data_IF_877302363822
#
_entry.id   IF_877302363822
#
_cell.length_a   1.000
_cell.length_b   1.000
_cell.length_c   1.000
_cell.angle_alpha   90.00
_cell.angle_beta   90.00
_cell.angle_gamma   90.00
#
_symmetry.space_group_name_H-M   'P 1'
#
loop_
_entity.id
_entity.type
_entity.pdbx_description
1 polymer ?
#
# COMPACT_ATOMS: atom_id res chain seq x y z
N UNK A 1 20.24 -9.56 11.46
CA UNK A 1 20.48 -7.96 10.62
C UNK A 1 19.77 -7.55 9.47
N UNK A 2 19.42 -6.59 9.62
CA UNK A 2 18.65 -5.73 8.52
C UNK A 2 19.40 -4.77 7.28
N UNK A 3 19.98 -5.09 7.20
CA UNK A 3 21.16 -4.42 6.53
C UNK A 3 20.58 -3.81 4.64
N UNK A 4 19.65 -4.58 4.51
CA UNK A 4 18.71 -4.37 3.38
C UNK A 4 17.84 -3.15 3.49
N UNK A 5 17.09 -3.16 4.37
CA UNK A 5 16.67 -2.60 5.26
C UNK A 5 16.73 -1.38 5.38
N UNK A 6 18.02 -1.02 6.32
CA UNK A 6 18.17 0.11 6.58
C UNK A 6 19.01 1.19 5.46
N UNK A 7 19.76 -0.19 4.59
CA UNK A 7 19.93 1.10 3.46
C UNK A 7 18.84 1.40 2.47
N UNK A 8 17.91 0.91 2.62
CA UNK A 8 16.52 1.04 1.85
C UNK A 8 15.93 2.59 2.98
N UNK A 9 15.64 2.55 3.75
CA UNK A 9 15.37 3.97 4.69
C UNK A 9 16.82 4.96 4.50
N UNK A 10 17.72 4.95 4.43
CA UNK A 10 19.11 5.70 4.50
C UNK A 10 19.26 6.53 3.25
N UNK A 11 18.68 5.69 1.78
CA UNK A 11 18.72 6.69 0.71
C UNK A 11 17.56 7.29 0.33
N UNK A 12 16.19 6.79 1.78
CA UNK A 12 14.92 7.94 1.81
C UNK A 12 15.20 9.32 2.40
N UNK A 13 16.05 8.72 3.76
CA UNK A 13 16.36 10.08 4.15
C UNK A 13 17.60 10.85 3.65
N UNK A 14 18.46 10.31 2.76
CA UNK A 14 19.59 10.87 1.80
C UNK A 14 18.90 12.00 1.25
N UNK A 15 17.76 11.47 0.36
CA UNK A 15 17.12 12.24 -0.62
C UNK A 15 16.38 13.36 -0.01
N UNK A 16 15.78 13.25 0.70
CA UNK A 16 15.02 14.14 1.66
C UNK A 16 16.02 15.63 1.97
N UNK A 17 17.35 15.53 2.66
CA UNK A 17 18.15 16.10 3.04
C UNK A 17 18.76 16.79 2.08
N UNK A 18 19.12 15.88 0.60
CA UNK A 18 19.27 16.56 -0.61
C UNK A 18 18.90 17.59 -1.45
N UNK A 19 17.46 17.46 -1.13
CA UNK A 19 16.12 18.15 -1.52
C UNK A 19 15.89 19.53 -0.61
N UNK A 20 15.99 19.58 0.63
CA UNK A 20 15.97 20.87 1.41
C UNK A 20 17.63 21.92 0.96
N UNK A 21 18.37 21.16 0.47
CA UNK A 21 19.67 21.94 0.39
C UNK A 21 19.45 22.44 -1.03
N UNK A 22 18.38 22.24 -2.16
CA UNK A 22 17.50 23.09 -3.30
C UNK A 22 16.84 23.86 -3.44
N UNK A 23 16.35 24.05 -2.72
CA UNK A 23 14.66 24.80 -2.31
C UNK A 23 15.10 25.97 -1.90
N UNK A 24 15.30 26.82 -2.82
CA UNK A 24 15.78 28.35 -2.47
C UNK A 24 13.81 29.12 -2.80
N UNK A 25 13.15 28.49 -3.81
CA UNK A 25 11.87 28.84 -3.90
C UNK A 25 10.07 27.75 -3.70
N UNK A 26 9.72 28.26 -3.00
CA UNK A 26 8.32 27.73 -3.07
C UNK A 26 7.24 27.80 -4.24
N UNK A 27 7.54 26.59 -5.10
CA UNK A 27 6.14 26.80 -6.12
C UNK A 27 4.78 26.01 -5.74
N UNK A 28 3.85 26.61 -5.29
CA UNK A 28 3.02 26.17 -5.45
C UNK A 28 2.06 25.12 -6.85
N UNK A 29 2.45 24.29 -7.37
CA UNK A 29 1.22 23.63 -8.02
C UNK A 29 2.25 22.25 -8.33
N UNK A 30 1.16 21.25 -8.06
CA UNK A 30 1.44 19.86 -8.45
C UNK A 30 2.12 18.78 -7.75
N UNK A 31 1.87 17.64 -7.88
CA UNK A 31 2.83 16.35 -7.27
C UNK A 31 4.36 16.57 -8.07
N UNK A 32 4.96 17.32 -7.56
CA UNK A 32 6.33 17.46 -7.68
C UNK A 32 7.21 16.03 -8.29
N UNK A 33 7.79 16.55 -9.42
CA UNK A 33 8.78 15.43 -9.44
C UNK A 33 9.93 15.06 -8.19
N UNK A 34 9.50 15.69 -7.48
CA UNK A 34 11.01 15.37 -6.30
C UNK A 34 10.08 14.54 -5.29
N UNK A 35 8.64 15.02 -5.03
CA UNK A 35 7.37 14.77 -4.31
C UNK A 35 7.51 12.62 -4.87
N UNK A 36 7.59 12.60 -6.05
CA UNK A 36 7.44 11.42 -6.75
C UNK A 36 8.21 10.56 -6.34
N UNK A 37 9.50 10.91 -6.51
CA UNK A 37 10.84 10.33 -5.78
C UNK A 37 10.96 9.94 -4.58
N UNK A 38 10.53 11.09 -3.93
CA UNK A 38 10.69 10.81 -2.41
C UNK A 38 9.38 9.55 -2.03
N UNK A 39 8.96 9.32 -2.25
CA UNK A 39 7.64 8.39 -2.32
C UNK A 39 8.26 7.07 -3.15
N UNK A 40 8.70 7.00 -3.81
CA UNK A 40 9.22 5.99 -4.28
C UNK A 40 10.26 5.20 -3.42
N UNK A 41 11.11 6.01 -2.59
CA UNK A 41 12.34 5.66 -1.55
C UNK A 41 11.57 5.45 -0.40
N UNK A 42 10.57 5.72 0.21
CA UNK A 42 9.92 5.54 1.14
C UNK A 42 8.84 4.27 0.70
N UNK A 43 8.62 4.20 -0.48
CA UNK A 43 7.91 2.51 -0.44
C UNK A 43 8.67 1.67 -1.45
N UNK A 44 9.78 2.06 -1.35
CA UNK A 44 10.97 0.64 -1.21
C UNK A 44 11.43 0.32 -0.16
N UNK A 45 11.83 1.41 0.91
CA UNK A 45 12.11 1.33 2.79
C UNK A 45 10.86 0.57 3.15
N UNK A 46 9.85 0.72 3.10
CA UNK A 46 7.94 -0.03 3.14
C UNK A 46 8.25 -1.52 3.16
N UNK A 47 8.08 -1.86 1.90
CA UNK A 47 8.07 -2.93 0.98
C UNK A 47 9.75 -3.76 1.35
N UNK A 48 11.05 -3.19 1.65
CA UNK A 48 11.90 -4.62 2.06
C UNK A 48 11.51 -4.12 3.70
N UNK A 49 11.12 -3.63 4.45
CA UNK A 49 10.43 -4.00 6.04
C UNK A 49 9.70 -4.84 5.95
N UNK A 50 8.14 -5.20 4.93
CA UNK A 50 7.24 -6.04 5.01
C UNK A 50 8.07 -7.43 4.63
N UNK A 51 8.56 -7.36 3.54
CA UNK A 51 9.57 -8.68 3.02
C UNK A 51 10.53 -9.19 3.68
N UNK A 52 11.08 -8.40 5.06
CA UNK A 52 11.96 -9.13 6.05
C UNK A 52 11.10 -9.16 7.10
N UNK A 53 9.93 -8.48 7.68
CA UNK A 53 9.36 -9.10 8.45
C UNK A 53 8.00 -10.32 8.35
N UNK A 54 7.53 -10.38 7.30
CA UNK A 54 6.66 -11.44 6.78
C UNK A 54 7.09 -13.11 7.24
N UNK A 55 8.17 -13.34 7.02
CA UNK A 55 8.58 -14.36 7.84
C UNK A 55 8.99 -14.91 8.75
N UNK A 56 9.03 -13.68 8.98
CA UNK A 56 9.29 -13.84 10.79
C UNK A 56 8.50 -13.66 11.64
N UNK A 57 7.52 -13.03 11.00
CA UNK A 57 6.02 -12.99 12.20
C UNK A 57 5.22 -14.41 11.79
N UNK A 58 5.14 -14.87 10.49
CA UNK A 58 4.19 -16.30 10.03
C UNK A 58 4.22 -16.99 11.39
N UNK A 59 5.12 -17.23 11.98
CA UNK A 59 4.79 -18.04 13.44
C UNK A 59 3.71 -17.55 14.42
N UNK A 60 3.70 -16.11 14.27
CA UNK A 60 3.19 -15.59 15.39
C UNK A 60 1.35 -15.45 14.59
N UNK A 61 1.05 -15.99 13.61
CA UNK A 61 0.15 -15.83 13.05
C UNK A 61 -1.33 -16.86 13.53
N UNK A 62 -0.55 -17.67 13.97
CA UNK A 62 -0.88 -19.09 15.16
C UNK A 62 -2.31 -18.03 16.52
N UNK A 63 -1.70 -17.23 16.47
CA UNK A 63 -2.30 -16.64 18.08
C UNK A 63 -3.28 -15.75 17.72
N UNK A 64 -3.72 -15.50 16.26
CA UNK A 64 -5.11 -14.96 15.67
C UNK A 64 -6.07 -15.85 15.19
N UNK A 65 -7.28 -15.16 14.64
CA UNK A 65 -8.03 -16.26 14.32
C UNK A 65 -7.43 -16.23 12.61
N UNK A 66 -7.99 -17.50 11.73
CA UNK A 66 -7.77 -17.67 10.40
C UNK A 66 -8.49 -16.82 9.84
N UNK A 67 -9.23 -15.96 9.66
CA UNK A 67 -9.67 -14.52 8.91
C UNK A 67 -8.55 -13.89 9.53
N UNK A 68 -7.91 -13.24 10.22
CA UNK A 68 -7.25 -12.61 10.88
C UNK A 68 -6.15 -12.51 10.40
N UNK A 69 -5.20 -13.38 10.20
CA UNK A 69 -4.47 -14.68 9.88
C UNK A 69 -4.32 -13.99 8.17
N UNK A 70 -5.14 -14.44 7.57
CA UNK A 70 -5.30 -13.98 6.16
C UNK A 70 -5.34 -12.42 6.34
N UNK A 71 -6.02 -11.87 6.72
CA UNK A 71 -6.21 -10.45 6.43
C UNK A 71 -4.59 -9.71 6.60
N UNK A 72 -3.96 -10.24 7.46
CA UNK A 72 -2.76 -9.97 7.50
C UNK A 72 -1.92 -10.55 6.20
N UNK A 73 -1.51 -11.43 5.59
CA UNK A 73 -1.11 -11.74 4.38
C UNK A 73 -1.70 -11.40 3.36
N UNK A 74 -2.86 -10.72 3.06
CA UNK A 74 -3.63 -10.47 2.46
C UNK A 74 -3.43 -9.12 1.81
N UNK A 75 -3.20 -8.19 3.59
CA UNK A 75 -2.58 -6.68 3.14
C UNK A 75 -1.05 -6.55 3.07
N UNK A 76 -0.57 -7.48 3.39
CA UNK A 76 1.27 -7.60 3.28
C UNK A 76 1.71 -7.65 1.49
N UNK A 77 0.68 -8.27 0.74
CA UNK A 77 0.71 -8.58 -0.47
C UNK A 77 0.27 -7.33 -1.18
N UNK A 78 -0.95 -6.77 -0.44
CA UNK A 78 -1.60 -5.83 -1.43
C UNK A 78 -0.64 -4.30 -1.76
N UNK A 79 0.13 -4.29 0.40
CA UNK A 79 0.84 -3.44 -0.12
C UNK A 79 2.42 -2.79 -1.22
N UNK A 80 2.50 -4.04 -1.54
CA UNK A 80 3.68 -4.26 -3.00
C UNK A 80 2.86 -3.69 -4.17
N UNK A 81 1.58 -3.26 -4.30
CA UNK A 81 0.47 -3.19 -5.23
C UNK A 81 0.25 -1.66 -5.24
N UNK A 82 0.18 -1.25 -3.79
CA UNK A 82 0.17 0.43 -3.49
C UNK A 82 1.43 1.22 -3.33
N UNK A 83 2.57 0.19 -2.95
CA UNK A 83 3.76 1.07 -2.99
C UNK A 83 4.42 1.18 -4.94
N UNK A 84 4.42 0.15 -5.60
CA UNK A 84 4.32 0.69 -7.64
C UNK A 84 3.79 2.16 -7.77
N UNK A 85 2.36 2.19 -7.25
CA UNK A 85 1.42 3.39 -7.46
C UNK A 85 2.14 4.42 -6.90
N UNK A 86 3.46 5.21 -5.98
CA UNK A 86 4.01 5.84 -5.26
C UNK A 86 2.46 6.31 -4.56
N UNK A 87 1.82 5.75 -4.08
CA UNK A 87 0.72 6.13 -3.00
C UNK A 87 1.53 7.04 -2.32
N UNK A 88 0.16 8.42 -2.15
CA UNK A 88 0.87 9.58 -1.25
C UNK A 88 0.61 9.15 0.55
N UNK A 89 1.10 8.74 1.54
CA UNK A 89 0.85 8.27 2.35
C UNK A 89 0.95 9.41 3.62
N UNK A 90 0.19 10.76 3.32
CA UNK A 90 0.00 11.88 4.18
C UNK A 90 -1.05 11.37 4.59
N UNK A 91 -1.37 12.59 5.65
CA UNK A 91 -2.15 12.34 7.03
C UNK A 91 -3.57 12.04 6.33
N UNK A 92 -4.04 12.87 5.25
CA UNK A 92 -5.18 13.28 4.60
C UNK A 92 -5.69 11.82 4.11
N UNK A 93 -4.63 11.08 3.41
CA UNK A 93 -5.21 9.99 2.57
C UNK A 93 -4.90 8.82 3.24
N UNK A 94 -3.96 8.81 4.65
CA UNK A 94 -4.77 7.65 5.65
C UNK A 94 -5.18 7.62 6.25
N UNK A 95 -5.91 9.00 6.54
CA UNK A 95 -7.32 9.34 7.52
C UNK A 95 -8.16 9.04 6.52
N UNK A 96 -8.96 8.81 5.15
CA UNK A 96 -9.61 8.58 4.80
C UNK A 96 -9.47 6.97 4.17
N UNK A 97 -8.07 6.50 3.78
CA UNK A 97 -8.49 5.24 3.73
C UNK A 97 -8.37 4.16 4.74
N UNK A 98 -7.80 4.38 5.88
CA UNK A 98 -7.44 3.83 7.21
C UNK A 98 -9.62 3.49 7.30
N UNK A 99 -10.22 4.57 6.92
CA UNK A 99 -11.65 4.17 7.34
C UNK A 99 -12.36 2.76 6.57
N UNK A 100 -11.69 2.50 5.62
CA UNK A 100 -12.45 1.39 4.61
C UNK A 100 -11.64 -0.17 5.15
N UNK A 101 -10.49 0.16 6.03
CA UNK A 101 -9.87 -1.29 6.59
C UNK A 101 -10.98 -1.62 7.75
N UNK A 102 -10.78 -3.09 8.22
CA UNK A 102 -11.46 -3.74 9.37
C UNK A 102 -11.21 -2.59 10.43
N UNK A 103 -12.48 -2.15 11.20
CA UNK A 103 -12.10 -1.23 12.81
C UNK A 103 -12.14 -2.33 13.76
N UNK A 104 -11.92 -3.59 13.74
CA UNK A 104 -11.49 -4.77 14.52
C UNK A 104 -11.15 -5.79 13.83
N UNK A 105 -10.13 -6.75 14.66
CA UNK A 105 -9.79 -7.77 14.19
C UNK A 105 -10.57 -8.77 13.71
N UNK A 106 -10.59 -9.72 12.80
CA UNK A 106 -11.39 -10.57 12.54
C UNK A 106 -11.59 -11.63 13.51
N UNK A 107 -12.80 -12.19 12.98
CA UNK A 107 -12.88 -13.67 14.18
C UNK A 107 -13.29 -14.52 13.07
N UNK A 108 -13.69 -16.20 13.63
CA UNK A 108 -13.81 -17.36 12.93
C UNK A 108 -14.98 -17.11 11.94
N UNK A 109 -15.83 -16.16 12.91
CA UNK A 109 -17.74 -16.14 12.27
C UNK A 109 -17.62 -15.18 10.91
N UNK A 110 -16.49 -14.31 10.98
CA UNK A 110 -16.44 -13.31 9.92
C UNK A 110 -15.95 -13.92 8.32
N UNK A 111 -17.03 -13.36 6.86
CA UNK A 111 -16.55 -13.49 6.27
C UNK A 111 -17.27 -12.94 5.14
N UNK A 112 -16.13 -11.82 4.62
CA UNK A 112 -16.52 -11.17 3.97
C UNK A 112 -17.10 -11.73 2.60
N UNK A 113 -18.27 -11.11 1.25
CA UNK A 113 -18.35 -9.32 1.74
C UNK A 113 -19.63 -9.26 2.59
N UNK A 114 -19.81 -10.18 3.75
CA UNK A 114 -21.20 -10.18 4.29
C UNK A 114 -20.92 -10.08 5.98
N UNK A 115 -19.87 -9.61 6.20
CA UNK A 115 -19.73 -9.30 7.76
C UNK A 115 -20.87 -7.85 8.15
N UNK A 116 -21.13 -8.18 8.90
CA UNK A 116 -22.66 -7.34 9.38
C UNK A 116 -22.38 -6.42 10.02
N UNK A 117 -21.55 -6.02 10.92
CA UNK A 117 -21.03 -4.74 11.43
C UNK A 117 -20.14 -3.81 10.70
N UNK A 118 -19.92 -4.08 9.35
CA UNK A 118 -19.15 -3.62 8.46
C UNK A 118 -19.56 -2.56 7.43
N UNK A 119 -19.20 -2.12 7.30
CA UNK A 119 -19.78 -0.68 5.98
C UNK A 119 -19.25 -1.49 4.58
N UNK A 120 -20.72 -1.49 3.57
CA UNK A 120 -20.04 -2.04 2.60
C UNK A 120 -18.93 -1.99 2.04
N UNK A 121 -17.75 -0.54 2.06
CA UNK A 121 -16.84 -0.93 1.60
C UNK A 121 -15.92 -1.09 1.87
N UNK A 122 -15.36 -1.10 3.48
CA UNK A 122 -15.37 -2.49 4.12
C UNK A 122 -15.15 -4.10 3.75
N UNK A 123 -16.25 -4.44 3.40
CA UNK A 123 -16.54 -5.48 3.31
C UNK A 123 -15.79 -5.76 2.02
N UNK A 124 -15.95 -5.10 1.17
CA UNK A 124 -15.68 -4.44 -0.33
C UNK A 124 -13.88 -4.42 -0.11
N UNK A 125 -13.30 -3.54 0.64
CA UNK A 125 -12.17 -3.94 0.69
C UNK A 125 -11.59 -4.96 0.85
N UNK A 126 -12.07 -5.53 1.79
CA UNK A 126 -11.49 -6.82 2.83
C UNK A 126 -11.26 -8.15 1.48
N UNK A 127 -12.45 -8.01 0.74
CA UNK A 127 -12.72 -8.97 -0.50
C UNK A 127 -11.83 -8.55 -1.57
N UNK A 128 -11.42 -7.57 -1.72
CA UNK A 128 -10.91 -6.48 -3.23
C UNK A 128 -9.09 -7.17 -2.43
N UNK A 129 -8.65 -7.15 -1.50
CA UNK A 129 -7.22 -7.63 -0.67
C UNK A 129 -7.07 -9.39 -1.35
N UNK A 130 -8.24 -10.17 -0.53
CA UNK A 130 -8.16 -11.92 -0.90
C UNK A 130 -8.03 -11.92 -2.07
N UNK A 131 -9.05 -11.40 -3.25
CA UNK A 131 -8.76 -11.70 -4.23
C UNK A 131 -7.92 -11.28 -5.22
N UNK A 132 -7.17 -10.18 -4.74
CA UNK A 132 -5.31 -9.48 -5.37
C UNK A 132 -4.52 -10.89 -4.76
N UNK A 133 -4.77 -11.27 -3.47
CA UNK A 133 -3.60 -11.89 -3.09
C UNK A 133 -3.85 -13.05 -3.78
N UNK A 134 -4.83 -13.96 -3.91
CA UNK A 134 -4.67 -14.77 -4.51
C UNK A 134 -4.45 -15.16 -5.86
N UNK A 135 -5.20 -14.26 -6.71
CA UNK A 135 -5.03 -13.98 -7.75
C UNK A 135 -3.40 -13.98 -8.29
N UNK A 136 -2.90 -12.68 -7.25
CA UNK A 136 -1.26 -13.15 -7.33
C UNK A 136 -0.28 -14.32 -7.18
N UNK A 137 -1.10 -15.15 -6.28
CA UNK A 137 -0.70 -16.85 -6.00
C UNK A 137 -0.34 -17.38 -7.07
N UNK A 138 -1.98 -17.34 -7.82
CA UNK A 138 -2.04 -18.07 -8.58
C UNK A 138 -1.64 -17.77 -9.92
N UNK A 139 -1.42 -16.56 -10.06
CA UNK A 139 -0.12 -16.06 -11.04
C UNK A 139 1.02 -16.11 -10.84
N UNK A 140 1.62 -17.00 -9.99
CA UNK A 140 3.21 -16.65 -9.47
C UNK A 140 3.97 -15.77 -9.26
N UNK A 141 3.04 -14.56 -8.44
CA UNK A 141 3.80 -13.19 -9.26
C UNK A 141 3.81 -12.50 -10.32
N UNK A 142 3.46 -13.16 -11.26
CA UNK A 142 3.16 -12.37 -12.66
C UNK A 142 2.53 -11.08 -12.40
N UNK A 143 1.14 -11.01 -12.09
CA UNK A 143 0.68 -9.77 -11.91
C UNK A 143 1.15 -8.77 -11.38
N UNK A 144 1.78 -9.05 -9.87
CA UNK A 144 2.72 -7.94 -9.78
C UNK A 144 3.97 -7.52 -10.25
N UNK A 145 4.31 -8.14 -11.47
CA UNK A 145 5.43 -7.90 -12.35
C UNK A 145 5.13 -7.18 -13.15
N UNK A 146 3.53 -7.29 -13.69
CA UNK A 146 3.61 -6.83 -15.04
C UNK A 146 2.44 -5.26 -13.90
N UNK A 147 2.51 -5.39 -12.97
CA UNK A 147 1.93 -4.28 -12.47
C UNK A 147 2.65 -3.38 -11.80
N UNK A 148 4.11 -3.22 -11.68
CA UNK A 148 5.12 -2.56 -11.54
C UNK A 148 6.01 -2.29 -12.85
N UNK A 149 5.55 -3.13 -13.82
CA UNK A 149 6.05 -2.30 -15.39
C UNK A 149 5.13 -1.07 -15.26
N UNK A 150 3.61 -1.46 -15.18
CA UNK A 150 2.81 -0.09 -15.58
C UNK A 150 3.07 0.97 -14.91
N UNK A 151 3.40 0.98 -13.85
CA UNK A 151 3.66 1.95 -12.58
C UNK A 151 5.23 2.41 -12.74
N UNK A 152 5.91 1.48 -13.65
CA UNK A 152 7.53 2.26 -13.56
C UNK A 152 6.86 4.31 -14.55
N UNK A 153 6.38 4.36 -14.83
CA UNK A 153 6.58 5.50 -15.43
C UNK A 153 5.32 6.34 -15.09
N UNK A 154 5.23 7.23 -15.40
CA UNK A 154 4.12 8.73 -14.49
C UNK A 154 2.99 8.26 -15.55
N UNK A 155 3.09 8.24 -16.21
CA UNK A 155 1.65 8.17 -17.13
C UNK A 155 0.92 7.04 -16.34
N UNK A 156 1.14 5.73 -16.37
CA UNK A 156 0.60 4.99 -15.26
C UNK A 156 0.19 5.03 -14.17
N UNK A 157 0.94 5.87 -13.34
CA UNK A 157 0.48 6.51 -11.71
C UNK A 157 -0.42 7.22 -11.72
N UNK A 158 -0.37 8.31 -13.16
CA UNK A 158 -1.46 9.30 -13.21
C UNK A 158 -2.50 9.00 -13.28
N UNK A 159 -3.13 7.76 -14.20
CA UNK A 159 -4.37 6.76 -14.48
C UNK A 159 -4.62 5.95 -12.89
N UNK A 160 -3.75 5.84 -12.31
CA UNK A 160 -4.31 4.73 -10.48
C UNK A 160 -4.75 6.20 -9.87
N UNK A 161 -3.71 7.58 -9.87
CA UNK A 161 -4.35 8.58 -9.03
C UNK A 161 -5.23 9.46 -9.15
N UNK A 162 -5.70 9.36 -10.74
CA UNK A 162 -6.78 10.16 -10.81
C UNK A 162 -8.13 9.16 -10.79
N UNK A 163 -7.79 8.14 -10.74
CA UNK A 163 -8.71 6.32 -10.42
C UNK A 163 -9.17 6.67 -8.83
N UNK A 164 -8.38 6.83 -8.25
CA UNK A 164 -7.98 6.88 -6.42
C UNK A 164 -9.05 8.41 -6.25
N UNK A 165 -8.45 9.43 -6.99
CA UNK A 165 -8.89 10.73 -6.78
C UNK A 165 -10.69 11.04 -7.31
N UNK A 166 -11.06 10.25 -8.01
CA UNK A 166 -12.49 9.67 -8.60
C UNK A 166 -13.18 9.14 -7.31
N UNK A 167 -13.02 8.25 -7.01
CA UNK A 167 -13.13 7.45 -5.83
C UNK A 167 -13.14 8.45 -4.07
N UNK A 168 -12.49 9.68 -4.34
CA UNK A 168 -12.13 9.98 -2.76
C UNK A 168 -13.24 10.71 -2.94
N UNK A 169 -13.66 11.85 -4.39
CA UNK A 169 -14.47 12.91 -4.89
C UNK A 169 -16.02 12.84 -5.10
N UNK A 170 -16.33 11.15 -4.41
CA UNK A 170 -17.88 10.49 -4.86
C UNK A 170 -18.57 11.30 -6.46
N UNK A 171 -17.19 11.43 -7.39
CA UNK A 171 -17.34 11.62 -8.72
C UNK A 171 -17.78 10.55 -9.24
N UNK A 172 -18.25 9.23 -9.12
CA UNK A 172 -18.68 8.06 -9.43
C UNK A 172 -19.18 8.54 -11.51
N UNK A 173 -18.97 7.39 -12.27
CA UNK A 173 -19.63 7.34 -13.52
C UNK A 173 -20.60 6.74 -12.99
#
# INVERSE_FOLDING_TARGET
HIPKVMDAWKAYFEYLLSTEQKSERPTASSFSIEKDKALHYLWEAHVASIAYAVPKFRKSLKYVSGPEASFGENWANAVDFIAATHFSADLQNTNYFQAFLPPRMLSESDKAPFISDFSPEQNKVLLSFCVLHKTNELTGGTLLLLWRMAMSTEAGRAVVRSLIENLITGSGV
#
